data_IF_215308853562
#
_entry.id   IF_215308853562
#
_cell.length_a   1.000
_cell.length_b   1.000
_cell.length_c   1.000
_cell.angle_alpha   90.00
_cell.angle_beta   90.00
_cell.angle_gamma   90.00
#
_symmetry.space_group_name_H-M   'P 1'
#
loop_
_entity.id
_entity.type
_entity.pdbx_description
1 polymer ?
#
# COMPACT_ATOMS: atom_id res chain seq x y z
N UNK A 1 -13.00 -1.20 17.11
CA UNK A 1 -13.09 -1.05 15.46
C UNK A 1 -11.47 -1.42 15.33
N UNK A 2 -11.72 -1.59 13.92
CA UNK A 2 -10.26 -2.46 13.51
C UNK A 2 -9.70 -1.46 12.71
N UNK A 3 -8.61 -0.73 13.19
CA UNK A 3 -8.21 0.65 12.63
C UNK A 3 -6.60 -0.29 11.74
N UNK A 4 -5.95 -0.94 12.73
CA UNK A 4 -4.92 -1.50 11.75
C UNK A 4 -5.05 -2.93 11.12
N UNK A 5 -3.69 -3.40 10.58
CA UNK A 5 -4.41 -5.02 9.64
C UNK A 5 -3.78 -5.61 10.42
N UNK A 6 -2.83 -5.37 11.60
CA UNK A 6 -2.75 -6.64 12.80
C UNK A 6 -4.14 -7.02 13.17
N UNK A 7 -5.05 -6.06 13.54
CA UNK A 7 -6.00 -6.45 14.62
C UNK A 7 -7.12 -6.74 12.96
N UNK A 8 -6.70 -6.49 11.97
CA UNK A 8 -7.71 -7.11 11.05
C UNK A 8 -7.65 -8.77 10.92
N UNK A 9 -6.12 -8.98 11.28
CA UNK A 9 -5.89 -10.59 11.43
C UNK A 9 -6.32 -11.39 11.66
N UNK A 10 -6.46 -10.58 13.38
CA UNK A 10 -7.34 -11.75 14.15
C UNK A 10 -8.65 -11.37 13.77
N UNK A 11 -9.34 -10.22 13.47
CA UNK A 11 -10.57 -10.45 13.19
C UNK A 11 -11.38 -10.66 11.92
N UNK A 12 -10.14 -11.29 11.48
CA UNK A 12 -10.57 -11.87 10.01
C UNK A 12 -9.92 -13.09 9.45
N UNK A 13 -9.87 -14.14 10.11
CA UNK A 13 -9.26 -15.17 9.57
C UNK A 13 -9.14 -15.66 8.63
N UNK A 14 -10.70 -15.67 7.70
CA UNK A 14 -11.11 -16.68 6.63
C UNK A 14 -10.23 -15.35 5.38
N UNK A 15 -9.28 -14.31 5.38
CA UNK A 15 -9.77 -13.21 4.80
C UNK A 15 -8.05 -13.14 4.65
N UNK A 16 -7.29 -13.62 5.78
CA UNK A 16 -5.79 -13.45 5.86
C UNK A 16 -5.06 -13.62 4.31
N UNK A 17 -4.89 -13.77 3.23
CA UNK A 17 -4.55 -14.22 1.61
C UNK A 17 -4.79 -13.04 1.42
N UNK A 18 -5.58 -11.92 1.64
CA UNK A 18 -5.67 -10.66 1.44
C UNK A 18 -4.15 -9.46 1.77
N UNK A 19 -3.88 -10.13 3.10
CA UNK A 19 -2.48 -9.56 3.05
C UNK A 19 -1.29 -10.07 2.74
N UNK A 20 -1.62 -11.44 1.85
CA UNK A 20 -0.48 -12.30 1.35
C UNK A 20 -0.40 -11.86 -0.16
N UNK A 21 0.63 -10.93 0.01
CA UNK A 21 0.56 -9.79 -1.51
C UNK A 21 0.91 -10.65 -2.81
N UNK A 22 1.77 -11.89 -2.79
CA UNK A 22 2.09 -12.61 -3.67
C UNK A 22 0.65 -13.41 -4.07
N UNK A 23 0.13 -13.80 -3.16
CA UNK A 23 -1.11 -14.76 -3.53
C UNK A 23 -2.15 -13.89 -4.50
N UNK A 24 -2.41 -12.15 -3.74
CA UNK A 24 -3.39 -11.47 -4.44
C UNK A 24 -2.94 -11.53 -5.46
N UNK A 25 -1.31 -10.86 -5.54
CA UNK A 25 -1.25 -10.77 -7.07
C UNK A 25 -1.53 -12.01 -8.66
N UNK A 26 -1.06 -12.92 -7.41
CA UNK A 26 -1.48 -14.75 -8.42
C UNK A 26 -2.95 -14.76 -8.91
N UNK A 27 -3.43 -14.21 -8.29
CA UNK A 27 -5.68 -14.20 -8.10
C UNK A 27 -5.81 -13.01 -9.05
N UNK A 28 -4.78 -11.86 -8.97
CA UNK A 28 -4.96 -11.16 -9.87
C UNK A 28 -4.91 -11.14 -11.63
N UNK A 29 -3.89 -12.39 -11.49
CA UNK A 29 -3.40 -12.81 -13.04
C UNK A 29 -1.77 -11.86 -12.67
N UNK A 30 -1.39 -11.30 -12.67
CA UNK A 30 0.17 -10.61 -12.45
C UNK A 30 1.31 -11.53 -12.85
N UNK A 31 2.31 -10.77 -12.98
CA UNK A 31 3.26 -11.63 -13.18
C UNK A 31 4.36 -11.41 -11.66
N UNK A 32 4.33 -12.16 -11.14
CA UNK A 32 4.83 -12.67 -9.79
C UNK A 32 5.49 -13.97 -9.58
N UNK A 33 6.10 -13.81 -8.40
CA UNK A 33 6.85 -15.01 -8.24
C UNK A 33 7.72 -14.78 -6.44
N UNK A 34 7.62 -15.92 -5.82
CA UNK A 34 8.64 -15.77 -4.46
C UNK A 34 9.80 -15.75 -4.64
N UNK A 35 10.77 -15.72 -3.63
CA UNK A 35 11.95 -15.71 -3.71
C UNK A 35 12.74 -17.36 -4.60
N UNK A 36 13.46 -17.03 -4.66
CA UNK A 36 14.23 -18.24 -5.91
C UNK A 36 13.07 -19.01 -6.90
N UNK A 37 11.92 -17.91 -7.11
CA UNK A 37 11.38 -18.26 -8.62
C UNK A 37 12.15 -17.48 -9.61
N UNK A 38 12.39 -17.86 -10.94
CA UNK A 38 13.01 -16.78 -11.61
C UNK A 38 11.98 -16.57 -12.38
N UNK A 39 12.35 -14.52 -12.88
CA UNK A 39 11.30 -13.93 -13.78
C UNK A 39 11.46 -14.67 -15.41
N UNK A 40 10.42 -14.95 -15.68
CA UNK A 40 10.09 -15.23 -16.84
C UNK A 40 10.23 -14.02 -18.23
N UNK A 41 10.48 -13.06 -18.00
CA UNK A 41 10.86 -11.37 -18.88
C UNK A 41 11.70 -10.70 -17.88
N UNK A 42 12.47 -10.21 -19.12
CA UNK A 42 13.58 -9.08 -18.71
C UNK A 42 12.62 -8.09 -18.36
N UNK A 43 13.08 -7.22 -17.24
CA UNK A 43 12.73 -5.91 -17.02
C UNK A 43 12.48 -5.14 -15.70
N UNK A 44 11.36 -4.42 -15.22
CA UNK A 44 11.40 -3.96 -13.98
C UNK A 44 10.31 -4.65 -12.98
N UNK A 45 10.61 -5.12 -12.15
CA UNK A 45 9.89 -5.49 -10.85
C UNK A 45 9.95 -4.38 -9.61
N UNK A 46 8.83 -5.00 -8.75
CA UNK A 46 8.92 -4.48 -7.22
C UNK A 46 9.36 -5.74 -6.61
N UNK A 47 10.46 -5.82 -5.77
CA UNK A 47 10.11 -6.58 -4.88
C UNK A 47 9.78 -6.45 -3.50
N UNK A 48 9.42 -7.14 -2.92
CA UNK A 48 8.52 -6.59 -1.52
C UNK A 48 8.64 -7.74 -0.70
N UNK A 49 8.06 -7.47 0.41
CA UNK A 49 7.56 -8.71 1.52
C UNK A 49 6.17 -9.02 1.11
N UNK A 50 6.13 -10.63 1.73
CA UNK A 50 5.30 -11.80 0.99
C UNK A 50 3.75 -10.94 2.04
N UNK A 51 4.19 -10.74 3.08
CA UNK A 51 3.18 -10.20 4.48
C UNK A 51 4.45 -8.34 4.62
N UNK A 52 3.69 -7.38 4.94
CA UNK A 52 3.95 -6.55 5.69
C UNK A 52 2.31 -5.86 6.64
N UNK A 53 2.17 -6.36 7.52
CA UNK A 53 1.01 -5.84 8.46
C UNK A 53 1.27 -4.33 8.87
N UNK A 54 2.62 -3.87 8.96
CA UNK A 54 2.72 -2.47 9.08
C UNK A 54 2.55 -1.55 8.19
N UNK A 55 3.11 -1.95 6.61
CA UNK A 55 2.82 -0.81 5.67
C UNK A 55 4.20 -0.37 5.91
N UNK A 56 3.80 0.96 5.06
CA UNK A 56 4.97 2.16 4.77
C UNK A 56 5.12 1.27 3.75
N UNK A 57 5.10 0.90 2.78
CA UNK A 57 6.66 0.49 1.85
C UNK A 57 7.76 -0.39 2.86
N UNK A 58 7.88 -0.73 3.65
CA UNK A 58 9.45 -1.23 4.20
C UNK A 58 9.63 -2.53 3.65
N UNK A 59 10.84 -2.45 3.12
CA UNK A 59 11.58 -3.35 2.62
C UNK A 59 11.27 -3.77 0.76
N UNK A 60 10.25 -2.36 0.59
CA UNK A 60 9.78 -2.60 -1.04
C UNK A 60 11.05 -2.03 -1.75
N UNK A 61 11.20 -2.58 -2.93
CA UNK A 61 12.26 -2.03 -3.80
C UNK A 61 12.02 -2.23 -5.15
N UNK A 62 12.55 -1.30 -6.32
CA UNK A 62 12.67 -1.66 -7.47
C UNK A 62 14.05 -2.03 -7.91
N UNK A 63 13.70 -3.26 -8.56
CA UNK A 63 14.39 -4.02 -9.48
C UNK A 63 14.47 -4.37 -10.50
N UNK A 64 15.86 -3.89 -11.49
CA UNK A 64 15.69 -5.19 -13.01
C UNK A 64 15.99 -5.83 -12.92
N UNK A 65 15.13 -7.23 -13.21
CA UNK A 65 16.24 -8.28 -13.41
C UNK A 65 15.50 -8.95 -14.86
N UNK A 66 16.67 -9.83 -15.09
CA UNK A 66 16.99 -10.06 -16.08
C UNK A 66 16.31 -12.17 -16.14
N UNK A 67 16.05 -12.66 -17.30
CA UNK A 67 15.92 -13.91 -17.20
C UNK A 67 17.50 -14.84 -17.19
N UNK A 68 18.58 -13.88 -17.88
CA UNK A 68 19.79 -14.39 -17.65
C UNK A 68 19.79 -14.82 -16.14
N UNK A 69 19.46 -13.96 -15.13
CA UNK A 69 19.98 -13.96 -13.61
C UNK A 69 19.55 -15.08 -12.59
N UNK A 70 18.80 -15.98 -13.83
CA UNK A 70 18.14 -17.42 -12.92
C UNK A 70 18.73 -17.52 -11.61
N UNK A 71 19.80 -17.85 -12.52
CA UNK A 71 20.78 -19.11 -11.18
C UNK A 71 20.87 -17.89 -10.23
N UNK A 72 21.00 -16.55 -10.42
CA UNK A 72 21.35 -15.99 -9.26
C UNK A 72 20.28 -15.47 -8.08
N UNK A 73 18.99 -15.56 -9.10
CA UNK A 73 17.51 -15.66 -8.02
C UNK A 73 17.30 -16.75 -7.10
N UNK A 74 17.45 -18.57 -8.16
CA UNK A 74 17.21 -19.58 -7.04
C UNK A 74 18.21 -19.53 -5.71
N UNK A 75 19.36 -18.57 -6.33
CA UNK A 75 19.95 -18.40 -4.75
C UNK A 75 20.35 -17.40 -4.06
N UNK A 76 18.93 -16.69 -3.78
CA UNK A 76 18.58 -15.63 -3.23
C UNK A 76 18.77 -14.39 -3.09
N UNK A 77 20.42 -14.32 -4.17
CA UNK A 77 20.87 -13.12 -4.81
C UNK A 77 20.00 -11.64 -4.90
N UNK A 78 19.41 -11.82 -5.34
CA UNK A 78 18.64 -10.69 -6.14
C UNK A 78 16.66 -10.71 -4.70
N UNK A 79 16.71 -11.51 -4.63
CA UNK A 79 15.57 -11.38 -3.86
C UNK A 79 15.73 -12.32 -2.62
N UNK A 80 15.12 -11.43 -1.24
CA UNK A 80 15.65 -12.18 0.34
C UNK A 80 14.05 -13.06 0.77
N UNK A 81 14.93 -14.40 1.26
CA UNK A 81 13.56 -14.73 1.75
C UNK A 81 12.86 -13.74 2.44
N UNK A 82 11.51 -14.74 2.19
CA UNK A 82 10.42 -13.72 2.63
C UNK A 82 10.16 -12.65 1.86
N UNK A 83 10.35 -12.52 0.74
CA UNK A 83 10.39 -11.35 -0.38
C UNK A 83 9.62 -12.66 -1.67
N UNK A 84 9.08 -11.88 -2.97
CA UNK A 84 8.16 -12.32 -3.63
C UNK A 84 8.62 -10.63 -4.81
N UNK A 85 9.06 -10.89 -6.02
CA UNK A 85 8.96 -9.91 -7.22
C UNK A 85 7.43 -9.64 -7.75
N UNK A 86 6.93 -8.82 -8.33
CA UNK A 86 5.79 -8.49 -9.20
C UNK A 86 6.14 -7.75 -10.78
N UNK A 87 5.77 -7.99 -11.41
CA UNK A 87 6.05 -7.12 -12.12
C UNK A 87 5.77 -5.62 -12.21
N UNK A 88 6.03 -4.69 -12.59
CA UNK A 88 6.24 -3.13 -12.68
C UNK A 88 5.02 -2.46 -12.70
N UNK A 89 4.36 -1.31 -12.46
CA UNK A 89 3.41 -1.04 -13.06
C UNK A 89 3.59 0.16 -12.81
N UNK A 90 3.54 1.09 -13.67
CA UNK A 90 3.12 2.66 -13.92
C UNK A 90 1.67 2.87 -13.63
N UNK A 91 1.85 4.06 -13.18
CA UNK A 91 0.15 4.84 -13.22
C UNK A 91 0.41 5.82 -11.97
N UNK A 92 -1.08 6.53 -11.87
CA UNK A 92 -1.57 7.03 -10.99
C UNK A 92 -1.68 6.18 -9.91
N UNK A 93 -1.13 5.96 -8.37
CA UNK A 93 -1.52 5.45 -7.33
C UNK A 93 -2.32 6.40 -6.89
N UNK A 94 -3.35 5.44 -5.98
CA UNK A 94 -4.72 5.92 -5.63
C UNK A 94 -5.27 4.88 -4.37
N UNK A 95 -5.65 5.73 -3.38
CA UNK A 95 -6.25 4.76 -2.32
C UNK A 95 -7.66 5.03 -2.38
N UNK A 96 -8.46 4.17 -2.32
CA UNK A 96 -9.89 4.43 -2.06
C UNK A 96 -10.78 3.35 -0.97
N UNK A 97 -11.51 4.18 -0.14
CA UNK A 97 -12.16 3.88 0.92
C UNK A 97 -13.59 3.34 0.39
N UNK A 98 -14.22 2.02 0.89
CA UNK A 98 -15.65 1.32 0.39
C UNK A 98 -16.30 1.10 1.63
N UNK A 99 -17.33 1.62 1.46
CA UNK A 99 -18.75 1.33 2.69
C UNK A 99 -19.47 -0.04 2.19
N UNK A 100 -19.82 -0.54 2.89
CA UNK A 100 -21.32 -1.40 2.67
C UNK A 100 -22.39 -1.65 2.38
N UNK A 101 -23.18 -1.23 1.14
CA UNK A 101 -24.33 -0.76 0.75
C UNK A 101 -25.11 -2.36 0.55
N UNK A 102 -26.02 -3.09 1.18
CA UNK A 102 -26.34 -4.30 0.94
C UNK A 102 -25.32 -5.27 0.58
N UNK A 103 -25.08 -6.45 -0.89
CA UNK A 103 -24.18 -7.11 -1.24
C UNK A 103 -23.19 -6.41 -1.84
N UNK A 104 -22.90 -5.03 -1.65
CA UNK A 104 -21.83 -4.36 -2.82
C UNK A 104 -21.07 -3.44 -1.92
N UNK A 105 -19.80 -3.21 -2.14
CA UNK A 105 -18.90 -2.14 -1.78
C UNK A 105 -18.85 -1.20 -2.59
N UNK A 106 -19.67 0.22 -1.85
CA UNK A 106 -19.43 0.88 -2.26
C UNK A 106 -18.18 1.87 -2.37
N UNK A 107 -17.42 2.84 -2.84
CA UNK A 107 -16.15 3.64 -3.32
C UNK A 107 -17.01 4.89 -2.84
N UNK A 108 -16.31 5.87 -1.40
CA UNK A 108 -17.13 7.24 -0.73
C UNK A 108 -15.89 7.84 -0.85
N UNK A 109 -14.73 7.53 -0.64
CA UNK A 109 -13.38 8.42 -0.49
C UNK A 109 -12.46 7.59 -1.46
N UNK A 110 -11.52 8.87 -1.83
CA UNK A 110 -10.46 8.46 -2.43
C UNK A 110 -9.37 9.62 -2.64
N UNK A 111 -7.99 8.95 -2.19
CA UNK A 111 -6.71 9.78 -2.37
C UNK A 111 -5.77 9.31 -3.24
N UNK A 112 -4.99 10.34 -4.29
CA UNK A 112 -3.64 10.11 -4.96
C UNK A 112 -2.49 10.20 -3.82
N UNK A 113 -1.74 9.72 -3.99
CA UNK A 113 -0.46 9.70 -3.61
C UNK A 113 0.41 9.94 -4.73
N UNK A 114 1.76 10.53 -4.29
CA UNK A 114 2.79 11.30 -5.09
C UNK A 114 4.30 10.61 -4.39
N UNK A 115 4.85 10.27 -5.14
CA UNK A 115 5.79 9.66 -4.37
C UNK A 115 6.72 10.50 -4.65
N UNK A 116 7.78 10.72 -4.16
CA UNK A 116 8.89 11.62 -3.92
C UNK A 116 10.05 11.61 -5.17
N UNK A 117 10.19 10.03 -5.35
CA UNK A 117 10.66 9.60 -6.58
C UNK A 117 10.34 8.12 -7.15
N UNK A 118 10.74 7.85 -8.18
CA UNK A 118 10.35 6.56 -8.54
C UNK A 118 11.28 5.16 -7.44
N UNK A 119 12.55 6.08 -7.21
CA UNK A 119 13.57 4.86 -6.35
C UNK A 119 13.17 4.67 -5.01
N UNK A 120 11.87 5.76 -4.50
CA UNK A 120 11.74 6.06 -2.75
C UNK A 120 10.33 5.61 -2.87
N UNK A 121 10.31 4.78 -2.26
CA UNK A 121 8.78 4.00 -2.51
C UNK A 121 8.18 3.52 -0.95
N UNK A 122 8.66 4.70 -0.13
CA UNK A 122 8.06 5.23 1.21
C UNK A 122 7.96 6.05 1.47
N UNK A 123 8.73 7.53 0.85
CA UNK A 123 8.24 8.90 1.18
C UNK A 123 7.43 9.66 -0.38
N UNK A 124 6.08 10.10 0.61
CA UNK A 124 5.16 10.85 -0.41
C UNK A 124 5.02 12.16 -0.24
N UNK A 125 5.40 12.73 -0.98
CA UNK A 125 5.51 14.84 -1.26
C UNK A 125 4.34 14.88 -1.01
N UNK A 126 2.90 14.37 -0.99
CA UNK A 126 1.88 14.48 -1.14
C UNK A 126 0.50 13.75 -1.50
N UNK A 127 -0.29 13.86 -0.54
CA UNK A 127 -1.64 13.11 -1.22
C UNK A 127 -3.01 14.05 -1.81
N UNK A 128 -3.49 13.77 -2.81
CA UNK A 128 -4.95 14.84 -3.16
C UNK A 128 -5.97 13.94 -2.64
N UNK A 129 -6.98 14.78 -2.32
CA UNK A 129 -8.26 13.97 -1.86
C UNK A 129 -8.98 14.18 -3.43
N UNK A 130 -9.36 12.61 -3.95
CA UNK A 130 -10.06 12.63 -4.75
C UNK A 130 -11.08 12.04 -5.38
N UNK A 131 -11.69 11.94 -6.73
CA UNK A 131 -12.82 10.90 -6.67
C UNK A 131 -12.48 9.66 -6.96
N UNK A 132 -13.29 8.54 -6.21
CA UNK A 132 -12.85 6.92 -6.65
C UNK A 132 -12.33 6.94 -7.94
N UNK A 133 -11.83 5.95 -8.50
CA UNK A 133 -11.46 5.70 -9.70
C UNK A 133 -10.83 4.03 -10.21
N UNK A 134 -11.99 2.83 -9.59
CA UNK A 134 -11.72 1.65 -9.85
C UNK A 134 -13.12 1.40 -9.81
N UNK A 135 -13.20 -0.14 -10.44
CA UNK A 135 -14.36 -0.82 -10.36
C UNK A 135 -13.48 -2.03 -9.70
N UNK A 136 -14.66 -2.48 -8.62
CA UNK A 136 -14.47 -3.73 -7.59
C UNK A 136 -14.52 -5.59 -8.34
N UNK A 137 -13.38 -6.09 -8.40
CA UNK A 137 -13.52 -7.52 -9.27
C UNK A 137 -14.99 -8.51 -8.01
N UNK A 138 -15.91 -8.79 -9.07
CA UNK A 138 -17.28 -9.31 -8.36
C UNK A 138 -16.62 -9.99 -6.54
N UNK A 139 -15.57 -10.73 -7.23
CA UNK A 139 -14.86 -11.55 -5.63
C UNK A 139 -14.82 -10.62 -4.78
N UNK A 140 -14.45 -9.54 -5.01
CA UNK A 140 -14.13 -8.61 -3.79
C UNK A 140 -15.37 -8.38 -3.02
N UNK A 141 -16.67 -8.19 -3.56
CA UNK A 141 -18.09 -8.11 -2.89
C UNK A 141 -17.99 -8.84 -2.03
N UNK A 142 -17.68 -9.95 -1.96
CA UNK A 142 -18.07 -11.64 -1.28
C UNK A 142 -17.10 -11.26 0.42
N UNK A 143 -16.12 -10.10 0.03
CA UNK A 143 -15.41 -9.93 1.55
C UNK A 143 -16.29 -9.19 2.60
N UNK A 144 -16.56 -9.46 3.48
CA UNK A 144 -17.25 -8.83 4.78
C UNK A 144 -16.12 -8.29 5.92
N UNK A 145 -16.45 -7.08 6.50
CA UNK A 145 -15.44 -6.46 7.10
C UNK A 145 -16.83 -5.69 8.11
N UNK A 146 -16.49 -4.76 9.44
CA UNK A 146 -17.22 -5.02 9.98
C UNK A 146 -17.79 -3.64 9.81
N UNK A 147 -17.12 -2.71 8.57
CA UNK A 147 -17.70 -1.10 8.23
C UNK A 147 -16.50 -1.37 7.16
N UNK A 148 -15.61 -1.09 6.71
CA UNK A 148 -15.03 -0.54 5.78
C UNK A 148 -13.38 -1.42 5.30
N UNK A 149 -13.49 -1.17 4.16
CA UNK A 149 -12.55 -2.02 2.89
C UNK A 149 -11.86 -0.39 2.34
N UNK A 150 -10.54 -0.91 2.51
CA UNK A 150 -9.64 0.16 1.48
C UNK A 150 -9.00 -0.66 0.20
N UNK A 151 -8.76 -0.24 -0.70
CA UNK A 151 -8.00 -0.61 -1.85
C UNK A 151 -6.93 -0.06 -2.33
N UNK A 152 -5.83 0.00 -2.71
CA UNK A 152 -4.97 0.81 -3.58
C UNK A 152 -4.39 0.04 -4.88
N UNK A 153 -4.47 0.88 -5.77
CA UNK A 153 -4.05 0.89 -6.90
C UNK A 153 -3.11 1.89 -7.72
N UNK A 154 -2.66 0.72 -8.58
CA UNK A 154 -1.84 1.32 -9.87
C UNK A 154 -2.27 1.76 -11.07
N UNK A 155 -2.89 2.55 -11.48
CA UNK A 155 -4.08 2.93 -12.60
C UNK A 155 -5.23 2.13 -12.17
N UNK A 156 -5.43 1.02 -13.08
CA UNK A 156 -6.20 -0.23 -12.52
C UNK A 156 -6.24 -1.88 -12.10
N UNK A 157 -4.69 -1.73 -11.49
CA UNK A 157 -4.22 -3.03 -11.13
C UNK A 157 -4.12 -2.98 -9.59
N UNK A 158 -4.74 -3.50 -8.45
CA UNK A 158 -5.27 -3.62 -7.46
C UNK A 158 -3.58 -4.24 -6.99
N UNK A 159 -2.91 -3.37 -5.74
CA UNK A 159 -1.99 -3.90 -5.50
C UNK A 159 -1.99 -4.22 -3.91
N UNK A 160 -2.78 -3.78 -3.09
CA UNK A 160 -2.98 -4.24 -1.54
C UNK A 160 -4.99 -3.70 -1.42
N UNK A 161 -5.08 -5.01 -0.39
CA UNK A 161 -6.30 -4.97 -0.13
C UNK A 161 -6.32 -4.90 1.44
N UNK A 162 -7.14 -3.98 2.03
CA UNK A 162 -6.89 -3.50 3.83
C UNK A 162 -8.11 -3.74 4.01
N UNK A 163 -8.86 -4.59 5.21
CA UNK A 163 -9.98 -4.85 5.90
C UNK A 163 -10.47 -4.25 6.65
N UNK A 164 -10.08 -2.68 6.84
CA UNK A 164 -10.44 -1.36 7.72
C UNK A 164 -10.09 -0.12 6.22
N UNK A 165 -10.66 1.32 6.71
CA UNK A 165 -10.07 2.46 5.99
C UNK A 165 -8.62 2.55 6.11
N UNK A 166 -8.43 3.22 5.46
CA UNK A 166 -6.78 3.93 4.33
C UNK A 166 -6.82 5.29 4.49
N UNK A 167 -8.18 6.34 4.35
CA UNK A 167 -8.09 7.78 3.86
C UNK A 167 -8.78 8.42 5.35
N UNK A 168 -8.61 7.79 6.29
CA UNK A 168 -9.29 8.83 7.24
C UNK A 168 -9.03 9.91 7.65
N UNK A 169 -7.81 10.38 7.47
CA UNK A 169 -7.45 11.61 7.52
C UNK A 169 -7.71 12.50 6.53
N UNK A 170 -8.47 12.25 5.20
CA UNK A 170 -9.13 12.85 4.07
C UNK A 170 -10.35 13.54 4.23
N UNK A 171 -11.08 12.87 4.95
CA UNK A 171 -12.44 12.54 4.85
C UNK A 171 -13.54 13.32 5.01
N UNK A 172 -13.01 15.04 5.67
CA UNK A 172 -13.83 15.56 6.17
C UNK A 172 -13.20 16.83 4.73
N UNK A 173 -12.33 16.46 3.82
CA UNK A 173 -12.15 16.99 2.96
C UNK A 173 -12.31 17.29 1.71
N UNK A 174 -12.19 18.18 1.01
CA UNK A 174 -13.21 18.81 -0.54
C UNK A 174 -12.10 17.99 -1.64
N UNK A 175 -12.84 17.41 -2.29
CA UNK A 175 -11.58 17.20 -3.44
C UNK A 175 -10.49 18.20 -4.09
N UNK A 176 -9.24 18.28 -4.49
CA UNK A 176 -8.28 18.93 -4.79
C UNK A 176 -7.27 19.15 -2.93
N UNK A 177 -8.27 18.76 -2.36
CA UNK A 177 -7.04 19.32 -1.17
C UNK A 177 -5.87 18.66 -0.62
N UNK A 178 -4.92 18.93 -0.70
CA UNK A 178 -3.59 18.61 -0.42
C UNK A 178 -3.14 18.32 1.22
N UNK A 179 -3.11 16.76 1.12
CA UNK A 179 -2.79 15.99 2.83
C UNK A 179 -1.38 15.88 2.16
N UNK A 180 -0.54 16.75 2.84
CA UNK A 180 1.08 16.65 2.51
C UNK A 180 1.94 16.02 4.06
N UNK A 181 2.37 15.09 4.07
CA UNK A 181 3.35 14.49 5.01
C UNK A 181 4.38 15.21 5.65
N UNK A 182 4.02 15.54 7.06
CA UNK A 182 4.82 15.75 7.42
C UNK A 182 6.44 14.61 7.79
N UNK A 183 7.32 15.05 7.82
CA UNK A 183 8.47 14.17 8.16
C UNK A 183 9.26 14.72 9.25
N UNK A 184 9.69 13.95 10.17
CA UNK A 184 10.50 14.51 11.26
C UNK A 184 11.92 14.91 10.85
N UNK A 185 12.20 15.85 10.88
CA UNK A 185 13.45 16.82 10.71
C UNK A 185 13.13 17.93 9.68
N UNK A 186 11.82 17.65 8.57
CA UNK A 186 11.90 18.51 8.14
C UNK A 186 10.82 19.98 8.63
N UNK A 187 11.71 21.39 8.01
CA UNK A 187 11.03 22.69 8.48
C UNK A 187 9.52 22.54 8.30
N UNK A 188 8.82 23.07 9.49
CA UNK A 188 7.91 23.44 9.64
C UNK A 188 7.01 24.34 8.69
N UNK A 189 5.88 23.69 8.28
CA UNK A 189 5.36 24.61 7.43
C UNK A 189 4.11 25.76 8.25
N UNK A 190 3.92 26.69 7.47
CA UNK A 190 3.48 27.66 8.06
C UNK A 190 1.35 27.23 7.43
N UNK A 191 0.98 26.21 8.07
CA UNK A 191 0.08 25.66 7.38
C UNK A 191 -0.74 24.64 8.68
N UNK A 192 -2.02 24.35 8.50
CA UNK A 192 -2.68 23.14 9.05
C UNK A 192 -2.06 22.27 9.55
N UNK A 193 -1.18 21.74 10.93
CA UNK A 193 -0.89 20.63 10.99
C UNK A 193 -1.93 19.45 11.54
N UNK A 194 -2.06 18.56 11.38
CA UNK A 194 -2.87 17.04 11.69
C UNK A 194 -1.74 16.55 12.49
N UNK A 195 -1.53 15.96 13.56
CA UNK A 195 -1.18 14.64 14.36
C UNK A 195 -1.30 13.44 13.47
N UNK A 196 -0.33 12.24 14.01
CA UNK A 196 -0.55 11.12 13.65
C UNK A 196 -1.38 10.43 14.18
N UNK A 197 -2.48 10.04 13.93
CA UNK A 197 -3.38 9.24 14.33
C UNK A 197 -3.43 8.44 15.79
N UNK A 198 -2.22 7.85 15.93
CA UNK A 198 -1.59 7.40 17.30
C UNK A 198 -0.86 8.53 17.96
N UNK A 199 -0.44 8.77 19.27
CA UNK A 199 0.26 9.82 19.89
C UNK A 199 1.56 9.51 20.58
N UNK A 200 1.62 7.79 19.90
CA UNK A 200 3.04 6.77 20.18
C UNK A 200 4.11 7.47 19.40
N UNK A 201 5.09 7.61 18.71
CA UNK A 201 5.88 7.84 17.46
C UNK A 201 6.45 6.41 17.36
N UNK A 202 7.18 5.52 18.36
CA UNK A 202 7.77 4.20 18.44
C UNK A 202 6.62 3.89 17.31
N UNK A 203 4.98 3.69 17.09
CA UNK A 203 4.61 2.93 16.18
C UNK A 203 4.28 3.44 15.04
N UNK A 204 5.53 4.93 14.36
CA UNK A 204 5.72 5.13 13.34
C UNK A 204 7.46 4.99 12.66
N UNK A 205 7.74 4.88 13.79
CA UNK A 205 9.27 4.34 13.32
C UNK A 205 9.21 2.93 12.90
N UNK A 206 8.74 2.25 13.06
CA UNK A 206 9.07 0.70 12.39
C UNK A 206 9.86 0.18 13.01
N UNK A 207 10.53 0.50 14.39
CA UNK A 207 11.43 0.03 14.96
C UNK A 207 12.87 -0.03 14.56
N UNK A 208 12.86 1.14 13.88
CA UNK A 208 14.49 1.99 12.83
C UNK A 208 14.03 1.19 11.87
N UNK A 209 12.69 0.74 10.88
CA UNK A 209 12.63 0.16 9.37
C UNK A 209 12.80 1.49 8.94
N UNK A 210 12.55 2.62 9.06
CA UNK A 210 12.12 3.69 8.19
C UNK A 210 12.86 4.64 8.68
N UNK A 211 14.22 5.04 7.48
CA UNK A 211 14.63 6.30 7.13
C UNK A 211 14.12 7.77 7.53
N UNK A 212 12.87 7.24 7.00
CA UNK A 212 11.69 8.81 7.11
C UNK A 212 10.80 8.43 7.94
N UNK A 213 10.77 8.98 9.21
CA UNK A 213 9.92 9.08 9.79
C UNK A 213 8.93 9.68 10.19
N UNK A 214 7.33 9.78 9.73
CA UNK A 214 6.29 10.56 9.46
C UNK A 214 5.58 11.00 10.79
N UNK A 215 5.87 12.48 11.32
CA UNK A 215 5.20 12.76 12.43
C UNK A 215 3.78 13.41 12.43
N UNK A 216 3.01 13.71 11.50
CA UNK A 216 2.11 13.63 10.75
C UNK A 216 1.51 14.15 9.53
N UNK A 217 0.60 15.36 9.07
CA UNK A 217 -0.22 15.95 7.90
C UNK A 217 0.04 17.19 8.33
N UNK A 218 0.06 18.02 6.70
CA UNK A 218 0.04 19.39 6.83
C UNK A 218 -0.96 19.78 5.59
N UNK A 219 -2.35 20.01 5.99
CA UNK A 219 -3.27 20.29 5.33
C UNK A 219 -3.38 21.46 4.10
N UNK A 220 -3.30 21.67 2.59
CA UNK A 220 -3.51 22.35 2.15
C UNK A 220 -4.83 22.65 0.98
#
# INVERSE_FOLDING_TARGET
>A
MVEEDYEAWDAYPQYRWLFNKLELALNLGFEAGPACVPVKKTGEYIVRPVYNLYGMGISAVRRYLSINDAEDIINHKHIPPGHFWCEWFEGKHQSVDFVKEGNKWVAFHAMVGKHESKDNLTKFVEWEVTKPDIELPDWLHNVTTLKYLNVETIKDNIIEVHLRSGNDVGWNYDIGTKIIPAWKGDKAKDMKFLPNFHSDTKRYEADGQLSDVRIGYYVA
#
